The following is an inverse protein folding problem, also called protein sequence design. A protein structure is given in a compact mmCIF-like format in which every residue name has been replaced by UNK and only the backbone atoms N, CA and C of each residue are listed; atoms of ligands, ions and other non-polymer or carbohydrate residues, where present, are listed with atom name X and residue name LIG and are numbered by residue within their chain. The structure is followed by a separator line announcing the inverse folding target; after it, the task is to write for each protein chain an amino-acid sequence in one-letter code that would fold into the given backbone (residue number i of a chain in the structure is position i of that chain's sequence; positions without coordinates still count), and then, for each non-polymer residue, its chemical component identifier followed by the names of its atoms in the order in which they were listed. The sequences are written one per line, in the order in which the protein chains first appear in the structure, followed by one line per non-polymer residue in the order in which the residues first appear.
data_IF_706971770201
#
_entry.id   IF_706971770201
#
_cell.length_a   1.000
_cell.length_b   1.000
_cell.length_c   1.000
_cell.angle_alpha   90.00
_cell.angle_beta   90.00
_cell.angle_gamma   90.00
#
_symmetry.space_group_name_H-M   'P 1'
#
loop_
_entity.id
_entity.type
_entity.pdbx_description
1 polymer ?
#
# COMPACT_ATOMS: atom_id res chain seq x y z
N UNK A 1 -21.00 8.14 -3.93
CA UNK A 1 -20.58 9.75 -3.63
C UNK A 1 -19.00 9.73 -3.51
N UNK A 2 -18.52 11.24 -3.89
CA UNK A 2 -16.48 11.16 -3.72
C UNK A 2 -16.68 11.24 -1.99
N UNK A 3 -15.64 10.95 -1.26
CA UNK A 3 -15.41 11.64 0.04
C UNK A 3 -14.01 11.18 0.44
N UNK A 4 -13.12 11.99 1.26
CA UNK A 4 -12.24 11.88 1.78
C UNK A 4 -12.09 10.63 3.19
N UNK A 5 -11.21 9.79 3.40
CA UNK A 5 -11.42 9.20 4.44
C UNK A 5 -10.19 9.62 5.46
N UNK A 6 -10.65 10.17 6.14
CA UNK A 6 -10.35 10.54 7.86
C UNK A 6 -9.30 9.29 8.62
N UNK A 7 -8.15 9.93 9.12
CA UNK A 7 -7.83 8.97 9.65
C UNK A 7 -7.91 8.72 10.69
N UNK A 8 -8.32 7.14 11.03
CA UNK A 8 -8.81 6.47 12.29
C UNK A 8 -7.87 5.99 13.47
N UNK A 9 -8.32 7.30 14.47
CA UNK A 9 -6.92 7.13 15.42
C UNK A 9 -7.24 5.52 16.47
N UNK A 10 -8.30 4.98 16.33
CA UNK A 10 -8.30 3.85 16.97
C UNK A 10 -8.17 2.01 16.25
N UNK A 11 -7.86 2.35 14.90
CA UNK A 11 -7.51 1.55 13.79
C UNK A 11 -6.18 1.70 13.12
N UNK A 12 -5.90 -0.25 13.39
CA UNK A 12 -4.43 -0.43 13.54
C UNK A 12 -3.98 -0.34 11.85
N UNK A 13 -3.07 -0.10 10.89
CA UNK A 13 -2.84 -0.96 10.01
C UNK A 13 -1.24 -1.54 9.76
N UNK A 14 -1.10 -2.59 9.56
CA UNK A 14 0.07 -3.55 9.73
C UNK A 14 0.22 -4.22 8.25
N UNK A 15 1.26 -3.45 7.68
CA UNK A 15 1.58 -3.96 6.65
C UNK A 15 2.98 -4.70 6.23
N UNK A 16 3.14 -6.16 6.75
CA UNK A 16 3.72 -7.14 7.05
C UNK A 16 4.46 -8.00 6.09
N UNK A 17 5.71 -7.44 5.23
CA UNK A 17 7.02 -7.94 4.42
C UNK A 17 7.14 -8.82 5.06
N UNK A 18 6.65 -10.28 4.35
CA UNK A 18 7.18 -11.77 5.25
C UNK A 18 8.15 -12.51 4.31
N UNK A 19 8.80 -11.67 3.31
CA UNK A 19 10.07 -11.36 2.82
C UNK A 19 10.22 -10.43 1.69
N UNK A 20 11.62 -10.17 1.29
CA UNK A 20 11.66 -9.44 0.01
C UNK A 20 11.90 -9.61 -1.65
N UNK A 21 12.18 -11.34 -1.37
CA UNK A 21 12.41 -11.64 -2.71
C UNK A 21 11.20 -12.09 -3.47
N UNK A 22 11.22 -11.49 -4.90
CA UNK A 22 10.34 -11.32 -5.69
C UNK A 22 10.77 -12.16 -7.05
N UNK A 23 9.91 -12.82 -7.76
CA UNK A 23 9.82 -13.55 -9.11
C UNK A 23 9.88 -12.38 -10.18
N UNK A 24 9.52 -11.32 -10.01
CA UNK A 24 9.82 -10.16 -11.00
C UNK A 24 10.46 -8.98 -10.66
N UNK A 25 10.84 -8.01 -11.55
CA UNK A 25 11.76 -6.75 -11.59
C UNK A 25 11.21 -5.57 -12.13
N UNK A 26 9.50 -5.36 -11.38
CA UNK A 26 8.91 -3.94 -11.78
C UNK A 26 9.88 -2.97 -11.82
N UNK A 27 9.79 -2.17 -13.16
CA UNK A 27 10.36 -0.64 -12.87
C UNK A 27 10.37 -0.15 -11.52
N UNK A 28 8.71 0.59 -11.23
CA UNK A 28 8.37 0.82 -10.02
C UNK A 28 8.56 0.08 -9.06
N UNK A 29 9.32 -0.64 -8.53
CA UNK A 29 9.15 -1.69 -7.46
C UNK A 29 9.97 -0.59 -6.01
N UNK A 30 9.08 -0.56 -5.00
CA UNK A 30 9.61 0.53 -4.01
C UNK A 30 10.23 -0.48 -3.26
N UNK A 31 10.30 -1.46 -2.86
CA UNK A 31 11.24 -2.50 -2.31
C UNK A 31 12.88 -2.60 -2.66
N UNK A 32 13.69 -1.53 -1.27
CA UNK A 32 15.07 -2.36 -1.37
C UNK A 32 15.72 -3.02 -1.03
N UNK A 33 16.48 -4.18 -1.49
CA UNK A 33 16.93 -5.32 -0.92
C UNK A 33 18.26 -5.10 -0.31
N UNK A 34 18.66 -4.19 -0.48
CA UNK A 34 19.74 -3.70 0.07
C UNK A 34 19.87 -3.05 1.64
N UNK A 35 18.57 -2.25 1.59
CA UNK A 35 18.24 -2.23 3.02
C UNK A 35 17.61 -2.84 4.23
N UNK A 36 16.37 -3.86 3.35
CA UNK A 36 15.76 -4.76 4.19
C UNK A 36 16.09 -6.34 4.30
N UNK A 37 16.95 -6.48 3.53
CA UNK A 37 17.73 -7.86 3.04
C UNK A 37 16.73 -8.64 2.47
N UNK A 38 17.59 -9.90 2.02
CA UNK A 38 16.87 -10.86 1.39
C UNK A 38 15.92 -11.78 2.23
N UNK A 39 15.31 -11.50 3.00
CA UNK A 39 15.49 -12.63 4.08
C UNK A 39 13.74 -13.21 4.10
N UNK A 40 13.48 -14.58 4.33
CA UNK A 40 11.97 -14.68 4.15
C UNK A 40 11.64 -15.81 5.49
N UNK A 41 10.57 -14.83 6.00
CA UNK A 41 9.72 -15.35 7.40
C UNK A 41 9.93 -16.83 7.42
N UNK A 42 9.94 -17.50 8.46
CA UNK A 42 9.22 -18.84 8.98
C UNK A 42 8.22 -18.56 9.63
N UNK A 43 7.64 -20.04 9.34
CA UNK A 43 6.45 -19.84 9.70
C UNK A 43 6.05 -19.47 11.71
N UNK A 44 6.81 -19.31 12.74
CA UNK A 44 6.84 -19.24 14.03
C UNK A 44 7.29 -17.50 14.17
N UNK A 45 8.47 -17.55 13.19
CA UNK A 45 8.39 -15.83 13.45
C UNK A 45 7.13 -15.04 12.70
N UNK A 46 6.47 -15.37 11.62
CA UNK A 46 5.50 -15.01 11.52
C UNK A 46 4.13 -14.70 12.36
N UNK A 47 3.97 -16.07 13.28
CA UNK A 47 3.42 -16.36 14.11
C UNK A 47 3.69 -15.46 15.42
N UNK A 48 4.93 -15.63 15.73
CA UNK A 48 5.58 -14.58 16.79
C UNK A 48 4.70 -12.96 16.69
N UNK A 49 5.13 -12.68 15.66
CA UNK A 49 5.18 -11.18 15.15
C UNK A 49 3.79 -10.85 14.61
N UNK A 50 2.69 -11.93 13.91
CA UNK A 50 1.44 -11.32 14.55
C UNK A 50 0.80 -10.93 15.87
N UNK A 51 1.19 -11.53 16.67
CA UNK A 51 0.97 -11.75 18.42
C UNK A 51 1.68 -10.06 18.52
N UNK A 52 2.79 -9.53 18.25
CA UNK A 52 2.97 -8.44 18.99
C UNK A 52 1.73 -7.12 18.37
N UNK A 53 1.06 -7.60 16.97
CA UNK A 53 0.08 -6.89 17.22
C UNK A 53 -1.85 -6.83 17.53
N UNK A 54 -1.45 -7.87 17.87
CA UNK A 54 -2.86 -8.09 18.79
C UNK A 54 -2.92 -7.42 20.02
N UNK A 55 -1.92 -6.55 20.85
CA UNK A 55 -2.20 -6.01 21.98
C UNK A 55 -2.24 -4.53 21.81
N UNK A 56 -2.86 -3.98 22.27
CA UNK A 56 -2.57 -2.10 22.76
C UNK A 56 -1.27 -1.49 22.72
N UNK A 57 -0.82 -0.79 22.02
CA UNK A 57 0.36 -0.40 21.73
C UNK A 57 0.74 0.59 23.41
N UNK A 58 2.10 0.71 23.91
CA UNK A 58 2.28 0.92 25.24
C UNK A 58 2.08 0.16 26.64
N UNK A 59 1.58 -0.88 26.84
CA UNK A 59 1.54 -1.37 27.55
C UNK A 59 2.16 -2.76 27.59
N UNK A 60 2.57 -2.99 28.69
CA UNK A 60 3.02 -4.78 28.81
C UNK A 60 2.41 -5.39 29.05
N UNK A 61 3.12 -6.86 28.23
CA UNK A 61 2.07 -7.89 27.97
C UNK A 61 1.64 -8.71 29.40
N UNK A 62 2.16 -8.14 30.35
CA UNK A 62 1.86 -8.22 31.72
C UNK A 62 0.50 -7.65 32.49
N UNK A 63 0.45 -6.50 31.95
CA UNK A 63 -0.72 -5.68 32.46
C UNK A 63 -2.02 -6.29 31.38
N UNK A 64 -3.06 -7.07 32.24
CA UNK A 64 -4.06 -8.02 32.17
C UNK A 64 -4.89 -7.71 31.86
N UNK A 65 -5.45 -6.52 30.95
CA UNK A 65 -7.08 -6.28 30.53
C UNK A 65 -6.60 -6.59 28.95
N UNK A 66 -7.10 -8.04 28.90
CA UNK A 66 -6.58 -8.30 27.33
C UNK A 66 -7.76 -7.55 26.84
N UNK A 67 -7.80 -6.24 26.14
CA UNK A 67 -8.82 -6.17 25.41
C UNK A 67 -7.59 -6.35 23.93
N UNK A 68 -7.95 -6.77 23.52
CA UNK A 68 -7.36 -7.78 22.09
C UNK A 68 -7.76 -6.70 21.09
N UNK A 69 -6.80 -6.09 20.23
CA UNK A 69 -7.38 -5.04 19.16
C UNK A 69 -7.15 -5.50 18.02
N UNK A 70 -6.76 -7.21 18.09
CA UNK A 70 -6.80 -7.39 16.43
C UNK A 70 -8.00 -7.12 15.21
N UNK A 71 -9.05 -7.19 15.76
CA UNK A 71 -10.55 -6.55 15.60
C UNK A 71 -10.46 -5.17 14.59
N UNK A 72 -9.53 -4.38 15.22
CA UNK A 72 -9.37 -2.87 14.92
C UNK A 72 -8.23 -2.82 14.05
N UNK A 73 -7.36 -4.28 13.72
CA UNK A 73 -6.18 -4.24 13.27
C UNK A 73 -6.57 -4.86 11.59
N UNK A 74 -5.92 -4.00 10.38
CA UNK A 74 -6.02 -4.47 8.92
C UNK A 74 -4.55 -4.99 8.71
N UNK A 75 -4.57 -5.88 8.69
CA UNK A 75 -3.47 -6.63 8.24
C UNK A 75 -3.25 -7.16 6.69
N UNK A 76 -2.13 -6.66 6.13
CA UNK A 76 -1.88 -6.80 4.63
C UNK A 76 -0.56 -7.69 4.76
N UNK A 77 -0.63 -8.97 4.07
CA UNK A 77 0.71 -9.34 3.77
C UNK A 77 0.81 -8.97 2.44
N UNK A 78 2.50 -8.65 2.29
CA UNK A 78 2.76 -8.22 0.90
C UNK A 78 4.74 -8.72 1.44
N UNK A 79 4.91 -7.86 0.67
CA UNK A 79 6.69 -8.24 0.35
C UNK A 79 7.21 -8.23 -1.15
N UNK A 80 7.92 -8.80 -1.11
CA UNK A 80 8.33 -8.87 -2.99
C UNK A 80 7.08 -9.61 -3.66
N UNK A 81 6.90 -11.24 -3.46
CA UNK A 81 5.93 -11.60 -3.54
C UNK A 81 5.51 -12.47 -2.59
N UNK A 82 4.41 -12.53 -1.83
CA UNK A 82 4.11 -13.52 -0.79
C UNK A 82 3.81 -14.63 -0.93
N UNK A 83 3.11 -14.58 -1.94
CA UNK A 83 2.78 -15.97 -2.15
C UNK A 83 4.01 -17.47 -2.77
N UNK A 84 5.49 -16.70 -2.58
CA UNK A 84 6.40 -17.22 -2.61
C UNK A 84 6.88 -18.08 -1.27
N UNK A 85 6.21 -17.34 -0.06
CA UNK A 85 6.58 -17.92 1.32
C UNK A 85 5.79 -19.29 1.22
N UNK A 86 6.41 -20.32 1.71
CA UNK A 86 5.03 -21.22 1.82
C UNK A 86 4.55 -21.31 3.21
N UNK A 87 5.08 -20.51 4.13
CA UNK A 87 4.32 -20.14 5.20
C UNK A 87 3.34 -19.33 5.50
N UNK A 88 2.72 -18.49 4.29
CA UNK A 88 1.63 -17.72 3.85
C UNK A 88 -0.01 -18.41 4.62
N UNK A 89 -0.01 -19.62 4.00
CA UNK A 89 -1.46 -19.89 4.45
C UNK A 89 -1.52 -20.46 5.50
N UNK A 90 -0.41 -20.49 6.34
CA UNK A 90 -0.53 -20.68 8.02
C UNK A 90 -0.66 -19.65 8.87
N UNK A 91 -0.11 -18.15 8.14
CA UNK A 91 0.16 -16.94 8.79
C UNK A 91 -1.60 -16.40 8.37
N UNK A 92 -1.93 -16.56 7.70
CA UNK A 92 -3.07 -16.27 7.18
C UNK A 92 -4.14 -17.18 8.29
N UNK A 93 -3.84 -18.50 8.19
CA UNK A 93 -4.86 -19.03 9.07
C UNK A 93 -4.86 -18.75 10.31
N UNK A 94 -3.47 -18.05 10.97
CA UNK A 94 -3.33 -17.38 12.32
C UNK A 94 -3.67 -16.49 12.69
N UNK A 95 -3.83 -15.56 11.92
CA UNK A 95 -3.98 -13.98 11.47
C UNK A 95 -6.06 -14.38 11.73
N UNK A 96 -5.90 -15.13 11.30
CA UNK A 96 -7.82 -15.14 11.29
C UNK A 96 -8.49 -15.53 12.52
N UNK A 97 -7.36 -16.73 13.50
CA UNK A 97 -7.62 -17.24 14.34
C UNK A 97 -7.36 -16.18 15.75
N UNK A 98 -5.97 -15.28 15.59
CA UNK A 98 -5.97 -14.17 16.58
C UNK A 98 -7.48 -12.92 16.28
N UNK A 99 -8.17 -12.73 15.55
CA UNK A 99 -8.83 -12.34 14.95
C UNK A 99 -9.04 -10.98 14.73
N UNK A 100 -7.70 -10.92 13.91
CA UNK A 100 -7.80 -9.90 12.80
C UNK A 100 -9.09 -9.16 11.94
N UNK A 101 -8.97 -8.46 12.36
CA UNK A 101 -10.38 -7.42 11.61
C UNK A 101 -10.42 -7.06 9.96
N UNK A 102 -9.49 -6.92 9.05
CA UNK A 102 -9.64 -7.56 8.08
C UNK A 102 -7.87 -7.98 7.81
N UNK A 103 -7.86 -8.84 6.64
CA UNK A 103 -6.72 -9.28 5.98
C UNK A 103 -6.62 -9.52 4.57
N UNK A 104 -5.40 -9.12 3.89
CA UNK A 104 -5.48 -8.86 3.18
C UNK A 104 -3.71 -9.92 2.47
N UNK A 105 -3.89 -10.26 1.50
CA UNK A 105 -2.76 -10.39 0.40
C UNK A 105 -2.37 -9.85 -0.84
N UNK A 106 -1.94 -9.05 -1.13
CA UNK A 106 -1.04 -8.18 -2.00
C UNK A 106 -0.60 -8.89 -2.81
N UNK A 107 -0.38 -9.37 -4.10
CA UNK A 107 0.18 -10.43 -4.85
C UNK A 107 0.26 -9.33 -6.47
N UNK A 108 1.43 -10.23 -7.04
CA UNK A 108 1.82 -9.90 -8.62
C UNK A 108 0.89 -10.90 -9.53
N UNK A 109 0.18 -11.96 -8.92
CA UNK A 109 -0.82 -12.78 -9.47
C UNK A 109 -0.04 -14.46 -10.06
N UNK A 110 1.05 -14.43 -10.06
CA UNK A 110 1.64 -15.73 -10.01
C UNK A 110 0.87 -17.22 -9.11
N UNK A 111 1.09 -16.64 -7.84
CA UNK A 111 0.04 -17.38 -7.35
C UNK A 111 0.57 -18.82 -7.10
N UNK A 112 1.84 -18.78 -6.52
CA UNK A 112 2.99 -19.79 -6.26
C UNK A 112 2.45 -20.98 -5.04
N UNK A 113 2.83 -21.90 -5.49
CA UNK A 113 2.21 -23.32 -4.21
C UNK A 113 0.74 -23.34 -4.70
N UNK A 114 -0.13 -23.36 -5.59
CA UNK A 114 -1.16 -23.29 -5.02
C UNK A 114 -2.04 -22.92 -3.94
N UNK A 115 -1.24 -21.78 -3.74
CA UNK A 115 -1.99 -20.67 -2.91
C UNK A 115 -3.43 -20.89 -2.63
N UNK A 116 -4.22 -20.67 -3.61
CA UNK A 116 -5.71 -20.87 -3.42
C UNK A 116 -6.74 -22.21 -3.11
N UNK A 117 -5.81 -23.03 -3.60
CA UNK A 117 -6.11 -24.51 -3.13
C UNK A 117 -5.26 -24.70 -1.77
N UNK A 118 -5.06 -23.78 -0.75
CA UNK A 118 -4.53 -23.63 0.69
C UNK A 118 -5.32 -23.30 1.63
N UNK A 119 -5.89 -22.06 1.30
CA UNK A 119 -6.78 -20.89 2.00
C UNK A 119 -8.25 -20.89 0.91
N UNK A 120 -9.45 -20.16 1.98
CA UNK A 120 -10.26 -20.13 1.38
C UNK A 120 -10.98 -18.96 1.41
N UNK A 121 -12.02 -18.61 0.80
CA UNK A 121 -12.22 -16.86 0.30
C UNK A 121 -12.69 -16.34 2.03
N UNK A 122 -13.57 -17.65 2.59
CA UNK A 122 -13.40 -16.85 4.17
C UNK A 122 -12.69 -16.60 5.30
N UNK A 123 -11.36 -17.06 4.95
CA UNK A 123 -9.94 -16.99 5.33
C UNK A 123 -9.40 -15.71 5.37
N UNK A 124 -9.71 -14.88 3.99
CA UNK A 124 -9.09 -13.48 3.28
C UNK A 124 -10.59 -11.98 3.51
N UNK A 125 -10.12 -11.23 3.21
CA UNK A 125 -11.20 -9.80 3.56
C UNK A 125 -10.81 -9.93 1.82
N UNK A 126 -9.30 -9.79 1.24
CA UNK A 126 -9.08 -9.13 -0.02
C UNK A 126 -7.95 -10.19 -0.59
N UNK A 127 -7.83 -10.67 -1.59
CA UNK A 127 -6.56 -10.89 -2.56
C UNK A 127 -6.47 -9.97 -3.72
N UNK A 128 -5.96 -9.22 -3.45
CA UNK A 128 -5.32 -8.28 -4.04
C UNK A 128 -3.91 -8.35 -5.23
N UNK A 129 -4.39 -8.07 -6.29
CA UNK A 129 -3.60 -8.13 -7.29
C UNK A 129 -2.98 -6.94 -8.26
N UNK A 130 -1.56 -6.61 -7.85
CA UNK A 130 -1.33 -5.65 -9.21
C UNK A 130 -1.11 -5.35 -10.49
N UNK A 131 -1.82 -4.92 -10.95
CA UNK A 131 -1.77 -4.72 -12.55
C UNK A 131 -2.15 -3.24 -13.03
N UNK A 132 -1.14 -2.73 -13.88
CA UNK A 132 -0.43 -1.56 -13.90
C UNK A 132 -1.14 -0.98 -15.53
N UNK A 133 -1.71 -1.99 -16.31
CA UNK A 133 -2.11 -1.36 -17.38
C UNK A 133 -3.70 -2.23 -17.81
N UNK A 134 -4.28 -1.72 -18.89
CA UNK A 134 -5.40 -2.79 -19.19
C UNK A 134 -4.97 -3.75 -20.51
N UNK A 135 -4.10 -3.82 -20.80
CA UNK A 135 -3.53 -4.83 -21.84
C UNK A 135 -2.30 -5.04 -21.65
N UNK A 136 -1.81 -6.20 -22.36
CA UNK A 136 -0.10 -6.30 -22.16
C UNK A 136 0.96 -5.25 -22.53
N UNK A 137 0.75 -4.79 -23.60
CA UNK A 137 1.29 -3.36 -24.46
C UNK A 137 1.72 -2.21 -22.95
N UNK A 138 0.73 -2.08 -22.25
CA UNK A 138 1.16 -0.83 -21.12
C UNK A 138 1.63 -1.70 -19.89
N UNK A 139 1.01 -2.92 -19.52
CA UNK A 139 1.15 -3.21 -18.36
C UNK A 139 3.20 -3.97 -18.29
N UNK A 140 3.08 -4.42 -19.13
CA UNK A 140 4.39 -5.72 -19.50
C UNK A 140 5.73 -4.76 -19.15
N UNK A 141 5.64 -3.79 -20.13
CA UNK A 141 7.13 -3.00 -19.72
C UNK A 141 7.10 -2.40 -18.41
N UNK A 142 6.39 -2.49 -17.51
CA UNK A 142 6.11 -1.98 -16.11
C UNK A 142 6.45 -3.28 -15.15
N UNK A 143 6.08 -3.78 -15.81
CA UNK A 143 5.87 -5.64 -14.93
C UNK A 143 7.13 -6.71 -14.77
N UNK A 144 7.01 -6.66 -16.61
CA UNK A 144 7.71 -7.85 -17.09
C UNK A 144 6.65 -8.51 -18.56
N UNK A 145 7.49 -9.01 -19.29
CA UNK A 145 6.56 -9.52 -20.15
C UNK A 145 6.28 -11.25 -19.91
N UNK A 146 4.38 -11.32 -20.10
CA UNK A 146 3.78 -12.01 -20.06
C UNK A 146 2.94 -12.02 -18.74
N UNK A 147 3.50 -10.85 -17.90
CA UNK A 147 2.72 -10.26 -16.52
C UNK A 147 1.23 -10.46 -16.48
N UNK A 148 1.24 -9.65 -17.73
CA UNK A 148 -0.66 -8.96 -18.20
C UNK A 148 -1.26 -10.50 -17.71
N UNK A 149 -1.30 -11.26 -18.63
CA UNK A 149 -1.72 -12.94 -19.12
C UNK A 149 -1.88 -13.77 -17.94
N UNK A 150 -0.47 -13.20 -17.07
CA UNK A 150 -0.61 -14.58 -15.56
C UNK A 150 -1.85 -13.79 -14.43
N UNK A 151 -1.37 -12.36 -14.96
CA UNK A 151 -2.05 -11.91 -13.50
C UNK A 151 -3.98 -12.17 -13.61
N UNK A 152 -3.94 -11.40 -14.85
CA UNK A 152 -5.61 -11.63 -15.11
C UNK A 152 -6.21 -12.92 -15.04
N UNK A 153 -5.31 -13.98 -15.53
CA UNK A 153 -5.40 -15.33 -15.11
C UNK A 153 -5.82 -15.71 -13.98
N UNK A 154 -4.97 -15.56 -12.70
CA UNK A 154 -5.07 -15.30 -11.56
C UNK A 154 -6.14 -14.98 -10.79
N UNK A 155 -6.48 -13.11 -11.69
CA UNK A 155 -7.86 -13.02 -11.43
C UNK A 155 -9.41 -13.87 -11.28
N UNK A 156 -9.14 -14.02 -12.88
CA UNK A 156 -10.09 -14.92 -13.02
C UNK A 156 -10.21 -15.97 -12.39
N UNK A 157 -9.26 -16.99 -12.06
CA UNK A 157 -9.06 -18.55 -11.33
C UNK A 157 -9.49 -17.55 -9.82
N UNK A 158 -8.99 -16.64 -9.30
CA UNK A 158 -9.29 -15.72 -7.50
C UNK A 158 -10.89 -15.98 -7.71
N UNK A 159 -11.35 -15.15 -8.39
CA UNK A 159 -12.79 -14.84 -8.67
C UNK A 159 -13.89 -15.90 -8.60
N UNK A 160 -13.67 -16.91 -10.02
CA UNK A 160 -14.36 -17.94 -9.77
C UNK A 160 -14.20 -19.36 -8.63
N UNK A 161 -13.42 -18.82 -7.28
CA UNK A 161 -13.50 -19.58 -6.24
C UNK A 161 -14.09 -18.53 -5.48
N UNK A 162 -14.53 -17.80 -5.41
CA UNK A 162 -15.54 -16.55 -4.85
C UNK A 162 -14.78 -15.81 -3.71
N UNK A 163 -13.27 -15.58 -3.61
CA UNK A 163 -12.48 -14.72 -3.04
C UNK A 163 -13.21 -13.37 -3.94
N UNK A 164 -12.97 -12.27 -2.51
CA UNK A 164 -12.99 -10.84 -2.70
C UNK A 164 -11.84 -10.24 -3.44
N UNK A 165 -11.91 -10.17 -4.45
CA UNK A 165 -10.63 -9.29 -5.54
C UNK A 165 -10.54 -8.00 -5.44
N UNK A 166 -9.24 -7.63 -4.84
CA UNK A 166 -8.73 -6.30 -5.31
C UNK A 166 -8.25 -6.23 -6.46
N UNK A 167 -7.60 -4.90 -7.37
CA UNK A 167 -6.89 -4.61 -8.20
C UNK A 167 -5.89 -3.54 -7.77
N UNK A 168 -5.15 -3.37 -7.58
CA UNK A 168 -3.33 -2.33 -7.15
C UNK A 168 -3.36 -1.91 -8.44
N UNK A 169 -3.31 -0.35 -8.60
CA UNK A 169 -3.03 0.21 -9.77
C UNK A 169 -1.90 1.14 -9.21
N UNK A 170 -0.64 1.26 -9.92
CA UNK A 170 0.42 1.96 -9.64
C UNK A 170 0.79 3.29 -10.48
N UNK A 171 -0.08 4.36 -10.19
CA UNK A 171 -0.30 5.13 -11.65
C UNK A 171 1.21 6.14 -11.66
N UNK A 172 1.75 6.52 -12.68
CA UNK A 172 2.42 7.05 -13.05
C UNK A 172 2.70 7.40 -14.74
N UNK A 173 3.59 8.04 -15.15
CA UNK A 173 3.92 8.77 -16.49
C UNK A 173 3.75 8.07 -17.40
N UNK A 174 4.10 6.68 -16.87
CA UNK A 174 4.36 5.29 -17.52
C UNK A 174 2.78 4.64 -18.51
N UNK A 175 1.67 5.17 -17.22
CA UNK A 175 0.52 4.06 -17.87
C UNK A 175 -1.06 5.06 -17.58
N UNK A 176 -0.24 6.28 -17.11
CA UNK A 176 -1.45 7.27 -16.50
C UNK A 176 -2.35 7.61 -18.27
N UNK A 177 -2.53 7.19 -19.34
CA UNK A 177 -3.04 7.11 -20.92
C UNK A 177 -3.89 6.34 -20.59
N UNK A 178 -3.53 4.73 -20.06
CA UNK A 178 -4.46 3.53 -19.74
C UNK A 178 -5.20 3.52 -19.10
N UNK A 179 -5.43 4.26 -18.32
CA UNK A 179 -5.76 4.03 -16.76
C UNK A 179 -7.41 4.56 -16.92
N UNK A 180 -7.76 5.19 -18.14
CA UNK A 180 -8.96 5.08 -17.90
C UNK A 180 -9.87 3.96 -18.97
N UNK A 181 -9.03 3.41 -19.39
CA UNK A 181 -9.10 1.77 -20.15
C UNK A 181 -9.56 0.77 -18.66
N UNK A 182 -8.75 0.88 -17.63
CA UNK A 182 -8.91 -0.38 -16.88
C UNK A 182 -10.72 -0.48 -15.67
N UNK A 183 -11.32 0.42 -16.25
CA UNK A 183 -12.74 0.21 -15.34
C UNK A 183 -13.28 -1.12 -16.13
N UNK A 184 -13.46 -0.46 -17.34
CA UNK A 184 -14.04 -1.72 -18.34
C UNK A 184 -13.37 -3.18 -18.22
N UNK A 185 -12.11 -2.84 -18.19
CA UNK A 185 -10.73 -4.68 -17.75
C UNK A 185 -11.51 -5.21 -16.27
N UNK A 186 -11.68 -3.69 -15.37
CA UNK A 186 -11.59 -5.08 -14.20
C UNK A 186 -13.14 -5.13 -14.19
N UNK A 187 -14.14 -4.35 -14.54
CA UNK A 187 -15.75 -5.17 -14.71
C UNK A 187 -15.70 -6.34 -15.36
N UNK A 188 -14.53 -6.85 -16.12
CA UNK A 188 -14.94 -7.84 -17.62
C UNK A 188 -14.35 -9.02 -16.50
N UNK A 189 -13.48 -8.79 -15.76
CA UNK A 189 -12.60 -9.26 -14.63
C UNK A 189 -13.71 -9.83 -13.40
N UNK A 190 -14.69 -9.33 -12.86
CA UNK A 190 -15.34 -9.37 -11.82
C UNK A 190 -14.62 -8.89 -10.50
N UNK A 191 -13.62 -7.47 -10.81
CA UNK A 191 -13.32 -7.23 -9.61
C UNK A 191 -14.24 -5.81 -9.45
N UNK A 192 -14.06 -6.02 -8.23
CA UNK A 192 -15.12 -5.17 -7.31
C UNK A 192 -14.37 -3.89 -6.20
N UNK A 193 -13.26 -3.72 -6.05
CA UNK A 193 -12.51 -2.72 -5.89
C UNK A 193 -11.53 -2.55 -6.68
N UNK A 194 -10.83 -1.39 -6.49
CA UNK A 194 -9.88 -0.80 -7.65
C UNK A 194 -9.20 0.06 -6.62
N UNK A 195 -7.87 0.03 -5.93
CA UNK A 195 -6.90 0.64 -5.32
C UNK A 195 -6.22 0.87 -6.36
N UNK A 196 -6.22 2.72 -6.55
CA UNK A 196 -4.97 3.19 -6.87
C UNK A 196 -4.29 4.09 -6.21
N UNK A 197 -3.10 3.66 -6.14
CA UNK A 197 -1.28 4.09 -5.63
C UNK A 197 -1.08 5.07 -6.74
N UNK A 198 -0.38 6.62 -6.02
CA UNK A 198 0.34 7.13 -6.74
C UNK A 198 2.25 6.81 -6.42
N UNK A 199 2.66 6.90 -7.29
CA UNK A 199 4.07 6.38 -7.68
C UNK A 199 4.79 6.84 -6.57
N UNK A 200 5.42 6.56 -6.13
CA UNK A 200 6.84 6.70 -5.17
C UNK A 200 8.05 6.25 -5.36
N UNK A 201 8.71 7.97 -5.93
CA UNK A 201 9.96 7.55 -6.42
C UNK A 201 11.14 7.36 -4.91
N UNK A 202 11.20 6.14 -5.34
CA UNK A 202 11.90 4.88 -3.78
C UNK A 202 12.32 3.48 -4.42
N UNK A 203 13.68 2.96 -4.25
CA UNK A 203 13.72 1.97 -4.65
C UNK A 203 14.35 1.70 -6.10
N UNK A 204 13.48 1.11 -6.72
CA UNK A 204 13.83 0.68 -8.37
C UNK A 204 13.51 1.93 -9.06
N UNK A 205 12.56 2.57 -8.47
CA UNK A 205 11.79 3.71 -9.24
C UNK A 205 12.98 5.21 -9.11
N UNK A 206 13.42 4.90 -8.30
CA UNK A 206 14.77 6.29 -8.22
C UNK A 206 15.71 6.24 -9.20
N UNK A 207 16.23 4.81 -9.63
CA UNK A 207 16.61 4.82 -10.83
C UNK A 207 16.47 5.09 -12.06
N UNK A 208 15.06 4.99 -12.34
CA UNK A 208 14.64 4.94 -13.64
C UNK A 208 14.34 6.90 -13.77
N UNK A 209 13.67 7.04 -12.98
CA UNK A 209 13.71 8.86 -12.66
C UNK A 209 14.42 9.76 -12.94
N UNK A 210 15.52 9.25 -12.13
CA UNK A 210 17.01 9.82 -12.32
C UNK A 210 17.85 9.95 -13.66
N UNK A 211 17.28 8.51 -14.84
CA UNK A 211 18.01 8.25 -15.87
C UNK A 211 16.85 9.53 -17.40
N UNK A 212 15.71 9.68 -17.31
CA UNK A 212 15.03 9.89 -18.41
C UNK A 212 13.74 11.29 -18.15
N UNK A 213 12.21 10.97 -17.93
CA UNK A 213 11.19 11.48 -17.68
C UNK A 213 11.32 11.04 -16.48
N UNK A 214 10.47 12.24 -15.17
CA UNK A 214 9.80 12.22 -14.13
C UNK A 214 8.61 11.40 -13.91
N UNK A 215 8.95 10.44 -13.27
CA UNK A 215 7.85 8.90 -13.41
C UNK A 215 6.32 9.94 -12.59
N UNK A 216 6.60 10.83 -11.58
CA UNK A 216 5.35 11.80 -11.08
C UNK A 216 4.65 12.82 -11.81
N UNK A 217 3.25 12.76 -11.41
CA UNK A 217 2.46 13.63 -12.36
C UNK A 217 2.48 15.03 -11.71
N UNK A 218 2.54 16.06 -12.44
CA UNK A 218 1.85 17.45 -12.27
C UNK A 218 0.39 17.22 -11.28
N UNK A 219 -0.05 18.34 -10.84
CA UNK A 219 -1.30 18.80 -10.46
C UNK A 219 -2.59 18.54 -11.39
N UNK A 220 -1.79 19.25 -11.97
CA UNK A 220 -3.26 19.59 -13.33
C UNK A 220 -3.20 18.00 -14.03
N UNK A 221 -2.82 17.24 -14.24
CA UNK A 221 -2.63 15.68 -15.08
C UNK A 221 -3.57 14.89 -13.94
N UNK A 222 -2.92 14.71 -12.46
CA UNK A 222 -3.55 14.30 -11.65
C UNK A 222 -4.93 14.36 -11.14
N UNK A 223 -5.56 15.93 -11.17
CA UNK A 223 -6.91 16.28 -11.13
C UNK A 223 -8.10 16.31 -12.26
N UNK A 224 -7.03 16.12 -13.59
CA UNK A 224 -8.17 15.93 -14.15
C UNK A 224 -8.12 14.76 -14.64
N UNK A 225 -7.17 13.45 -14.76
CA UNK A 225 -7.48 12.09 -14.75
C UNK A 225 -8.36 11.58 -13.41
N UNK A 226 -7.77 11.22 -12.20
CA UNK A 226 -8.19 10.33 -10.87
C UNK A 226 -9.76 10.65 -11.04
N UNK A 227 -10.32 11.87 -10.94
CA UNK A 227 -11.71 11.81 -10.77
C UNK A 227 -12.36 11.11 -11.64
N UNK A 228 -12.20 11.55 -12.72
CA UNK A 228 -12.99 10.83 -14.05
C UNK A 228 -12.99 9.42 -13.77
N UNK A 229 -11.99 8.89 -13.81
CA UNK A 229 -11.67 7.54 -13.70
C UNK A 229 -12.18 6.93 -12.87
N UNK A 230 -12.37 7.37 -11.37
CA UNK A 230 -12.88 6.77 -9.67
C UNK A 230 -14.34 6.65 -10.22
N UNK A 231 -15.02 7.45 -10.57
CA UNK A 231 -16.21 7.99 -10.87
C UNK A 231 -17.08 6.86 -12.06
N UNK A 232 -15.83 6.85 -13.44
CA UNK A 232 -16.46 5.77 -14.53
C UNK A 232 -16.47 4.76 -13.35
N UNK A 233 -15.87 4.18 -12.36
CA UNK A 233 -15.35 2.75 -12.23
C UNK A 233 -16.36 2.54 -11.57
N UNK A 234 -17.33 3.26 -10.62
CA UNK A 234 -17.62 3.49 -9.96
C UNK A 234 -19.37 3.06 -10.26
N UNK A 235 -19.58 3.92 -11.47
CA UNK A 235 -20.65 3.57 -11.89
C UNK A 235 -20.59 1.57 -12.79
N UNK A 236 -19.39 1.51 -12.78
CA UNK A 236 -19.95 0.41 -13.10
C UNK A 236 -19.63 -0.91 -12.08
N UNK A 237 -20.15 -0.50 -10.75
CA UNK A 237 -20.26 -1.28 -9.88
C UNK A 237 -18.70 -1.40 -9.07
N UNK A 238 -17.43 -0.63 -9.09
CA UNK A 238 -16.60 -0.95 -8.20
C UNK A 238 -16.14 -0.02 -7.52
N UNK A 239 -15.94 -0.02 -6.26
CA UNK A 239 -15.31 0.91 -5.53
C UNK A 239 -13.84 1.00 -5.38
N UNK A 240 -13.54 2.59 -5.52
CA UNK A 240 -12.27 3.23 -5.89
C UNK A 240 -12.09 4.32 -4.54
N UNK A 241 -10.66 3.65 -4.53
CA UNK A 241 -9.80 4.17 -3.61
C UNK A 241 -8.73 4.39 -4.25
N UNK A 242 -8.29 5.69 -4.11
CA UNK A 242 -7.13 6.70 -4.55
C UNK A 242 -6.46 8.01 -3.68
N UNK A 243 -4.87 8.29 -3.66
CA UNK A 243 -5.09 9.13 -2.76
C UNK A 243 -4.74 10.60 -3.15
N UNK A 244 -5.47 11.14 -2.28
CA UNK A 244 -5.49 12.86 -2.06
C UNK A 244 -4.13 13.38 -2.17
N UNK A 245 -3.41 13.45 -3.21
CA UNK A 245 -2.35 13.88 -3.67
C UNK A 245 -1.74 15.69 -3.45
N UNK A 246 -2.68 16.24 -3.58
CA UNK A 246 -2.58 17.49 -3.21
C UNK A 246 -3.86 18.05 -2.71
N UNK A 247 -3.18 19.62 -1.62
CA UNK A 247 -4.11 19.50 -0.77
C UNK A 247 -5.08 20.79 -1.33
N UNK A 248 -6.01 21.31 -0.92
CA UNK A 248 -6.66 22.32 -1.62
C UNK A 248 -5.81 23.67 -0.60
N UNK A 249 -6.10 25.16 -0.18
CA UNK A 249 -5.44 26.22 -0.30
C UNK A 249 -5.51 26.75 1.36
N UNK A 250 -6.56 26.24 1.74
CA UNK A 250 -6.96 26.45 3.06
C UNK A 250 -7.11 25.40 3.49
N UNK A 251 -6.85 23.58 3.18
CA UNK A 251 -6.92 22.43 3.61
C UNK A 251 -5.78 22.62 4.91
N UNK A 252 -5.91 21.92 5.83
CA UNK A 252 -4.79 21.45 6.93
C UNK A 252 -4.39 20.01 6.53
N UNK A 253 -3.15 20.39 6.53
CA UNK A 253 -1.91 18.95 6.61
C UNK A 253 -2.11 18.23 8.03
N UNK A 254 -2.45 16.90 7.69
CA UNK A 254 -2.05 15.95 8.47
C UNK A 254 -1.95 14.66 8.50
N UNK A 255 -0.64 14.63 9.01
CA UNK A 255 0.61 13.32 8.50
C UNK A 255 0.11 12.48 9.42
N UNK A 256 -0.44 11.34 8.97
CA UNK A 256 -0.69 10.01 9.05
C UNK A 256 0.32 9.11 10.37
N UNK A 257 2.09 9.61 10.33
CA UNK A 257 2.37 8.88 11.52
C UNK A 257 1.89 9.88 12.67
N UNK A 258 1.35 10.70 12.50
CA UNK A 258 0.72 11.13 13.59
C UNK A 258 -1.04 10.76 14.11
N UNK A 259 -1.73 10.86 13.00
CA UNK A 259 -2.91 10.58 13.33
C UNK A 259 -3.22 9.41 13.21
N UNK A 260 -2.41 8.44 12.62
CA UNK A 260 -2.64 6.87 12.65
C UNK A 260 -1.83 6.19 12.81
N UNK A 261 -1.98 4.75 13.44
CA UNK A 261 -1.23 3.62 13.68
C UNK A 261 -1.19 2.63 12.49
N UNK A 262 -0.22 3.23 11.63
CA UNK A 262 0.53 2.41 10.23
C UNK A 262 1.36 2.15 11.04
N UNK A 263 1.88 0.20 10.73
CA UNK A 263 3.40 -0.53 10.53
C UNK A 263 3.56 -0.99 9.73
N UNK A 264 4.77 -0.31 8.68
CA UNK A 264 5.82 -1.10 7.38
C UNK A 264 6.40 -2.17 8.12
N UNK A 265 6.34 -3.27 8.30
CA UNK A 265 7.16 -4.18 9.06
C UNK A 265 8.09 -5.26 7.81
N UNK A 266 9.38 -4.59 8.15
CA UNK A 266 10.19 -5.71 7.23
C UNK A 266 10.55 -7.13 7.67
N UNK A 267 11.26 -7.71 7.26
CA UNK A 267 12.06 -9.22 7.42
C UNK A 267 13.35 -8.85 8.54
N UNK A 268 13.87 -7.56 8.21
CA UNK A 268 15.15 -7.62 9.24
C UNK A 268 14.58 -6.80 10.45
N UNK A 269 13.27 -6.91 10.78
CA UNK A 269 12.83 -6.28 12.12
C UNK A 269 12.59 -4.92 12.45
N UNK A 270 12.53 -4.17 11.50
CA UNK A 270 12.85 -2.61 11.02
C UNK A 270 11.30 -2.39 10.69
N UNK A 271 10.32 -1.86 12.08
CA UNK A 271 9.47 -1.09 11.84
C UNK A 271 8.75 0.44 11.29
N UNK A 272 8.54 0.75 9.85
CA UNK A 272 7.97 2.26 9.95
C UNK A 272 7.15 2.60 10.53
N UNK A 273 6.59 4.08 10.98
CA UNK A 273 5.16 4.68 10.76
C UNK A 273 5.05 5.31 9.39
N UNK A 274 5.83 5.45 8.68
CA UNK A 274 5.54 6.29 7.41
C UNK A 274 6.45 5.70 6.30
N UNK A 275 5.81 5.67 5.05
CA UNK A 275 6.52 4.24 3.97
C UNK A 275 7.49 5.34 2.87
N UNK A 276 7.57 6.55 3.23
CA UNK A 276 8.64 7.59 2.60
C UNK A 276 9.89 7.22 3.11
N UNK A 277 9.68 6.55 4.54
CA UNK A 277 11.47 6.50 5.41
C UNK A 277 11.26 4.90 5.04
N UNK A 278 11.21 4.13 4.47
CA UNK A 278 11.60 2.49 4.43
C UNK A 278 13.24 2.92 3.83
N UNK A 279 14.15 3.39 3.03
CA UNK A 279 14.52 3.42 1.99
C UNK A 279 16.27 3.70 3.17
N UNK A 280 15.43 4.06 4.21
CA UNK A 280 16.63 5.19 5.78
C UNK A 280 16.25 4.37 6.74
N UNK A 281 17.55 4.10 7.64
CA UNK A 281 17.68 3.85 8.97
C UNK A 281 17.11 4.60 9.97
N UNK A 282 15.89 5.08 9.52
CA UNK A 282 15.40 6.29 10.76
C UNK A 282 14.29 5.55 10.95
N UNK A 283 13.54 4.41 11.12
CA UNK A 283 12.48 3.04 11.47
C UNK A 283 12.14 3.75 12.84
N UNK A 284 10.59 4.06 13.57
CA UNK A 284 10.08 4.30 14.64
C UNK A 284 10.42 3.07 15.78
N UNK A 285 10.35 1.60 15.34
CA UNK A 285 10.23 0.64 16.10
C UNK A 285 11.53 -0.48 15.57
N UNK A 286 11.36 -1.28 15.99
CA UNK A 286 12.22 -2.55 16.03
C UNK A 286 12.03 -3.91 16.53
N UNK A 287 11.70 -4.93 15.84
CA UNK A 287 10.94 -6.16 16.61
C UNK A 287 12.40 -6.72 16.37
N UNK A 288 13.23 -7.38 17.91
CA UNK A 288 13.51 -8.15 18.44
C UNK A 288 13.39 -8.89 19.61
N UNK A 289 14.25 -10.19 19.44
CA UNK A 289 13.87 -10.91 20.71
C UNK A 289 11.98 -11.30 21.13
N UNK A 290 11.35 -11.08 20.36
CA UNK A 290 9.76 -11.25 19.85
C UNK A 290 9.34 -10.09 20.95
N UNK A 291 10.00 -8.83 20.37
CA UNK A 291 9.32 -7.36 21.10
C UNK A 291 9.53 -6.76 20.15
N UNK A 292 8.04 -5.61 20.37
CA UNK A 292 8.56 -4.41 19.32
C UNK A 292 8.96 -3.63 19.92
N UNK A 293 10.01 -2.97 19.99
CA UNK A 293 11.04 -2.30 20.94
C UNK A 293 10.65 -0.76 20.27
N UNK A 294 10.58 0.46 20.57
CA UNK A 294 10.99 1.67 20.40
C UNK A 294 12.27 2.22 19.74
N UNK A 295 12.86 2.69 19.22
CA UNK A 295 13.86 3.55 18.56
C UNK A 295 14.26 4.77 19.39
N UNK A 296 15.64 4.80 19.96
CA UNK A 296 15.60 5.93 20.48
C UNK A 296 15.74 7.48 19.44
N UNK A 297 15.42 8.58 19.84
CA UNK A 297 15.70 10.03 18.87
C UNK A 297 16.86 9.65 18.29
N UNK A 298 17.43 10.08 17.22
CA UNK A 298 16.60 9.94 16.27
C UNK A 298 16.33 9.70 15.22
N UNK A 299 14.65 9.59 15.17
CA UNK A 299 13.63 8.95 14.15
C UNK A 299 12.56 9.40 13.25
N UNK A 300 12.17 8.88 12.38
CA UNK A 300 11.25 9.49 11.23
C UNK A 300 10.03 10.17 12.18
N UNK A 301 9.95 10.24 13.51
CA UNK A 301 8.86 10.41 14.65
C UNK A 301 9.00 12.08 15.19
N UNK A 302 10.26 12.52 14.91
CA UNK A 302 10.50 13.86 15.04
C UNK A 302 9.95 14.56 14.22
N UNK A 303 9.78 14.00 12.69
CA UNK A 303 10.07 15.04 11.46
C UNK A 303 8.49 15.13 11.70
N UNK A 304 7.42 14.16 12.13
CA UNK A 304 6.00 14.15 11.79
C UNK A 304 5.16 15.07 12.28
N UNK A 305 5.88 16.13 13.50
CA UNK A 305 5.48 17.01 14.09
C UNK A 305 5.75 18.44 13.05
N UNK A 306 6.20 18.44 12.26
CA UNK A 306 7.16 19.65 11.50
C UNK A 306 5.67 20.31 10.52
N UNK A 307 5.48 21.51 10.81
CA UNK A 307 4.40 22.20 9.78
C UNK A 307 5.03 22.95 8.64
N UNK A 308 5.00 22.99 7.25
CA UNK A 308 5.42 23.44 6.33
C UNK A 308 4.47 24.27 5.44
N UNK A 309 5.18 25.08 4.61
CA UNK A 309 4.07 25.90 3.73
C UNK A 309 3.99 24.55 2.98
N UNK A 310 4.91 23.86 2.42
CA UNK A 310 4.72 22.86 1.24
C UNK A 310 3.76 21.36 1.60
N UNK A 311 3.35 21.21 2.51
CA UNK A 311 2.89 20.06 3.31
C UNK A 311 3.31 19.28 3.55
N UNK A 312 3.59 18.00 3.28
CA UNK A 312 4.34 17.32 3.63
C UNK A 312 6.33 17.19 3.35
N UNK A 313 6.76 16.56 4.94
CA UNK A 313 8.25 17.59 5.73
C UNK A 313 8.50 16.51 4.24
N UNK A 314 8.54 14.70 4.65
CA UNK A 314 9.43 13.91 3.82
C UNK A 314 9.07 14.09 2.44
N UNK A 315 8.19 14.29 1.85
CA UNK A 315 7.67 15.03 0.19
C UNK A 315 8.92 16.31 -0.20
N UNK A 316 9.06 16.79 1.06
CA UNK A 316 9.77 18.39 0.50
C UNK A 316 11.72 18.14 0.69
N UNK A 317 11.88 16.84 1.57
CA UNK A 317 12.75 16.39 1.96
C UNK A 317 13.72 15.54 0.86
N UNK A 318 12.46 14.04 0.36
CA UNK A 318 13.03 13.45 -0.60
C UNK A 318 12.95 13.68 -1.88
N UNK A 319 11.53 14.71 -2.04
CA UNK A 319 11.54 15.08 -3.53
C UNK A 319 10.80 16.03 -4.12
N UNK A 320 12.20 16.92 -3.34
CA UNK A 320 12.06 18.52 -3.25
C UNK A 320 11.98 18.97 -5.01
N UNK A 321 12.15 18.48 -5.71
CA UNK A 321 11.73 18.27 -7.61
C UNK A 321 10.00 18.28 -7.70
N UNK A 322 8.98 17.91 -6.57
CA UNK A 322 7.76 17.42 -6.91
C UNK A 322 7.29 19.22 -6.52
N UNK A 323 7.80 20.01 -6.17
CA UNK A 323 7.79 21.03 -5.39
C UNK A 323 7.90 22.41 -6.24
N UNK A 324 6.71 22.61 -6.89
CA UNK A 324 7.18 24.34 -7.54
C UNK A 324 6.57 25.54 -6.62
N UNK A 325 7.47 26.55 -7.06
CA UNK A 325 7.77 27.15 -6.35
C UNK A 325 7.03 28.86 -7.32
N UNK A 326 6.26 30.04 -6.36
CA UNK A 326 6.14 31.07 -7.25
C UNK A 326 7.25 31.55 -7.41
N UNK A 327 7.11 33.39 -8.10
CA UNK A 327 7.98 34.44 -8.17
C UNK A 327 8.43 34.64 -6.82
N UNK A 328 7.83 34.61 -5.63
CA UNK A 328 7.60 34.83 -4.35
C UNK A 328 8.25 33.97 -3.16
N UNK A 329 8.85 33.03 -3.87
CA UNK A 329 9.01 31.75 -3.03
C UNK A 329 7.97 30.96 -2.32
N UNK A 330 6.81 31.08 -2.68
CA UNK A 330 5.29 30.15 -1.95
C UNK A 330 5.24 28.79 -2.79
N UNK A 331 5.12 27.96 -2.47
CA UNK A 331 5.13 26.68 -2.77
C UNK A 331 3.76 27.39 -3.81
N UNK A 332 3.51 26.64 -5.64
CA UNK A 332 2.34 26.83 -5.89
C UNK A 332 1.26 25.73 -5.28
N UNK A 333 1.52 24.44 -4.96
CA UNK A 333 0.72 23.37 -4.65
C UNK A 333 1.48 22.78 -3.27
N UNK A 334 0.35 22.53 -2.36
CA UNK A 334 0.58 22.05 -1.14
C UNK A 334 0.64 20.51 -1.27
N UNK A 335 1.05 19.68 -0.81
CA UNK A 335 1.49 18.40 -1.23
C UNK A 335 0.70 17.46 0.08
N UNK A 336 -0.33 16.83 0.38
CA UNK A 336 -1.15 16.28 1.18
C UNK A 336 0.20 14.68 1.95
N UNK A 337 -0.55 14.19 2.64
CA UNK A 337 0.37 12.95 3.29
C UNK A 337 -0.31 11.95 2.41
N UNK A 338 0.77 11.00 1.97
CA UNK A 338 0.88 10.05 0.82
C UNK A 338 -0.45 8.94 1.13
N UNK A 339 -0.92 8.28 2.60
CA UNK A 339 -1.53 8.26 3.30
C UNK A 339 -3.25 8.56 3.43
N UNK A 340 -3.37 9.99 3.35
CA UNK A 340 -4.38 10.35 2.56
C UNK A 340 -5.04 9.83 1.35
N UNK A 341 -6.52 9.34 1.73
CA UNK A 341 -7.46 8.79 0.46
C UNK A 341 -8.35 9.23 0.09
N UNK A 342 -8.94 9.30 -0.71
CA UNK A 342 -10.09 9.81 -1.51
C UNK A 342 -11.24 8.46 -1.85
N UNK A 343 -12.33 8.34 -1.62
CA UNK A 343 -13.08 6.71 -1.57
C UNK A 343 -14.07 7.46 -2.82
N UNK A 344 -14.88 6.51 -4.02
CA UNK A 344 -16.04 6.97 -4.39
C UNK A 344 -16.53 5.47 -4.82
N UNK A 345 -17.53 5.66 -3.96
CA UNK A 345 -18.64 4.21 -3.76
C UNK A 345 -19.45 3.88 -4.60
N UNK A 346 -19.90 2.59 -5.10
CA UNK A 346 -20.53 2.54 -6.22
C UNK A 346 -22.21 2.71 -5.77
N UNK A 347 -22.28 2.61 -4.70
CA UNK A 347 -23.73 2.91 -3.98
C UNK A 347 -24.50 4.40 -4.52
N UNK A 348 -23.49 5.64 -4.28
CA UNK A 348 -24.20 7.35 -5.07
C UNK A 348 -24.38 7.18 -6.70
N UNK A 349 -24.07 5.88 -6.98
CA UNK A 349 -25.02 5.81 -8.77
C UNK A 349 -25.73 5.04 -8.89
N UNK A 350 -26.27 4.23 -8.14
CA UNK A 350 -27.60 3.23 -8.54
C UNK A 350 -28.55 4.25 -8.62
N UNK A 351 -29.07 3.98 -9.77
CA UNK A 351 -30.31 4.75 -10.11
C UNK A 351 -31.57 4.05 -9.42
#
# INVERSE_FOLDING_TARGET
MRRTVEFKPDTRNVFLHILTRCNLKCRHCYINQDEHGADILDADTIKEWLGLFVYKPGRPQSALNHINWADKTNLIFLGGEPTLNQALPLAIKEAKRLGYGSITVDTNGFLFYDILDKIGPDELNYLSFSLDGSCPEVNDPIRGSGVFKICTAGIRKAVSRGFNVSVIFTASRMNLYDLANMPGLLKRLGVKRFFIQVIGIRGRSSEVDSRTVSLQFERNEWEQVMPRVAVAAAKMGIHVTYPKVFLGPDEPFICAGVAAMNYFVFPNGRVYRCPLCEDYPVHSFEIKGGHLLERPPLTERELFQLTIPEGCVFNRILHPGNIQYDEKGRPVSRIACCMLKEEVLPEGFAD
#
